data_IF_895881715952
#
_entry.id   IF_895881715952
#
_cell.length_a   1.000
_cell.length_b   1.000
_cell.length_c   1.000
_cell.angle_alpha   90.00
_cell.angle_beta   90.00
_cell.angle_gamma   90.00
#
_symmetry.space_group_name_H-M   'P 1'
#
loop_
_entity.id
_entity.type
_entity.pdbx_description
1 polymer ?
#
# COMPACT_ATOMS: atom_id res chain seq x y z
N UNK A 1 4.01 -42.29 4.72
CA UNK A 1 4.51 -41.27 4.50
C UNK A 1 4.47 -40.27 4.07
N UNK A 2 4.10 -38.80 5.05
CA UNK A 2 3.35 -37.90 4.89
C UNK A 2 4.36 -37.21 4.72
N UNK A 3 4.31 -36.05 3.20
CA UNK A 3 5.03 -34.95 3.23
C UNK A 3 4.29 -33.91 4.30
N UNK A 4 4.91 -33.26 5.42
CA UNK A 4 4.32 -32.12 6.18
C UNK A 4 5.01 -30.71 5.03
N UNK A 5 4.37 -30.40 4.13
CA UNK A 5 4.89 -29.44 4.10
C UNK A 5 4.92 -27.77 4.84
N UNK A 6 6.17 -27.52 5.18
CA UNK A 6 6.42 -26.13 6.46
C UNK A 6 5.70 -25.04 5.69
N UNK A 7 4.27 -24.54 5.72
CA UNK A 7 4.40 -23.44 5.25
C UNK A 7 4.83 -22.20 6.37
N UNK A 8 5.80 -21.50 5.62
CA UNK A 8 6.44 -20.18 6.49
C UNK A 8 5.53 -19.38 6.30
N UNK A 9 4.88 -19.08 7.96
CA UNK A 9 3.59 -18.61 8.34
C UNK A 9 4.30 -17.17 8.90
N UNK A 10 4.43 -15.96 7.24
CA UNK A 10 4.17 -14.72 7.80
C UNK A 10 3.25 -13.69 8.55
N UNK A 11 3.34 -13.29 9.45
CA UNK A 11 1.99 -13.11 10.91
C UNK A 11 1.03 -12.09 10.26
N UNK A 12 1.81 -11.54 9.45
CA UNK A 12 0.79 -10.32 8.26
C UNK A 12 -0.17 -10.94 7.17
N UNK A 13 0.93 -12.00 6.40
CA UNK A 13 0.40 -12.77 5.27
C UNK A 13 -0.98 -13.95 5.31
N UNK A 14 -1.02 -14.53 6.26
CA UNK A 14 -2.03 -15.34 6.77
C UNK A 14 -3.72 -15.19 6.54
N UNK A 15 -3.56 -13.90 6.36
CA UNK A 15 -5.04 -13.22 5.65
C UNK A 15 -5.19 -13.51 3.90
N UNK A 16 -4.04 -13.59 3.58
CA UNK A 16 -3.60 -13.64 2.02
C UNK A 16 -3.76 -15.20 1.36
N UNK A 17 -3.16 -16.04 2.10
CA UNK A 17 -3.26 -17.23 1.06
C UNK A 17 -4.28 -18.26 1.04
N UNK A 18 -5.57 -17.91 1.60
CA UNK A 18 -6.24 -19.22 1.29
C UNK A 18 -7.86 -18.89 0.51
N UNK A 19 -7.64 -17.85 -0.87
CA UNK A 19 -8.52 -18.11 -1.99
C UNK A 19 -8.78 -18.82 -2.76
N UNK A 20 -9.05 -20.32 -2.07
CA UNK A 20 -9.10 -21.18 -3.26
C UNK A 20 -8.95 -22.78 -2.85
N UNK A 21 -9.17 -22.97 -1.52
CA UNK A 21 -9.42 -24.55 -1.10
C UNK A 21 -11.05 -24.16 -0.47
N UNK A 22 -11.90 -25.14 -0.58
CA UNK A 22 -13.29 -25.47 -0.36
C UNK A 22 -13.04 -26.58 0.94
N UNK A 23 -12.45 -26.31 1.61
CA UNK A 23 -12.53 -26.77 3.25
C UNK A 23 -13.17 -26.20 3.95
N UNK A 24 -13.88 -26.79 4.85
CA UNK A 24 -15.32 -27.02 5.83
C UNK A 24 -14.58 -25.82 6.60
N UNK A 25 -15.31 -24.34 6.31
CA UNK A 25 -14.61 -23.17 7.71
C UNK A 25 -15.38 -23.86 8.58
N UNK A 26 -14.61 -24.83 9.68
CA UNK A 26 -14.44 -24.84 11.11
C UNK A 26 -13.67 -23.95 11.60
N UNK A 27 -14.42 -23.11 12.19
CA UNK A 27 -13.76 -22.31 12.77
C UNK A 27 -11.86 -22.31 13.66
N UNK A 28 -11.03 -22.32 12.87
CA UNK A 28 -9.72 -21.88 13.69
C UNK A 28 -10.11 -20.71 13.81
N UNK A 29 -10.07 -19.98 15.32
CA UNK A 29 -9.98 -18.48 15.02
C UNK A 29 -8.37 -18.69 15.34
N UNK A 30 -7.80 -18.40 14.72
CA UNK A 30 -6.32 -17.62 14.72
C UNK A 30 -6.27 -16.66 14.97
N UNK A 31 -6.12 -16.27 16.49
CA UNK A 31 -5.80 -14.81 16.86
C UNK A 31 -5.01 -14.17 16.07
N UNK A 32 -5.24 -12.94 15.50
CA UNK A 32 -3.96 -12.42 14.42
C UNK A 32 -2.75 -12.37 15.29
N UNK A 33 -1.75 -12.65 15.37
CA UNK A 33 -0.48 -12.46 15.80
C UNK A 33 -0.15 -10.61 15.89
N UNK A 34 0.46 -10.72 17.54
CA UNK A 34 0.81 -9.29 17.38
C UNK A 34 2.08 -8.91 16.05
N UNK A 35 1.78 -8.23 15.08
CA UNK A 35 3.01 -7.87 14.27
C UNK A 35 4.17 -7.57 14.93
N UNK A 36 5.47 -7.75 14.32
CA UNK A 36 6.64 -7.85 14.91
C UNK A 36 7.51 -6.92 13.73
N UNK A 37 7.80 -5.64 14.15
CA UNK A 37 8.70 -5.12 13.45
C UNK A 37 9.41 -5.42 12.99
N UNK A 38 10.22 -4.79 11.60
CA UNK A 38 11.57 -5.88 11.14
C UNK A 38 12.70 -4.80 10.81
N UNK A 39 12.22 -3.46 10.56
CA UNK A 39 13.00 -2.32 9.89
C UNK A 39 12.56 -1.47 10.49
N UNK A 40 11.69 -0.45 10.64
CA UNK A 40 10.99 0.60 11.43
C UNK A 40 11.15 0.53 12.73
N UNK A 41 11.58 1.68 13.42
CA UNK A 41 11.42 2.18 15.25
C UNK A 41 9.93 2.05 15.47
N UNK A 42 9.39 1.73 16.70
CA UNK A 42 8.14 1.73 16.57
C UNK A 42 7.89 3.64 16.35
N UNK A 43 8.65 5.02 16.93
CA UNK A 43 8.35 5.84 16.14
C UNK A 43 8.32 6.01 14.64
N UNK A 44 9.32 5.56 13.84
CA UNK A 44 9.16 5.47 12.43
C UNK A 44 8.11 4.27 11.93
N UNK A 45 7.23 3.68 12.72
CA UNK A 45 6.37 2.71 12.26
C UNK A 45 5.30 3.71 12.11
N UNK A 46 4.72 4.28 13.09
CA UNK A 46 3.82 5.01 13.51
C UNK A 46 3.57 6.62 12.58
N UNK A 47 4.45 6.94 12.13
CA UNK A 47 4.60 7.72 11.42
C UNK A 47 4.24 7.16 10.20
N UNK A 48 4.66 5.87 9.39
CA UNK A 48 4.59 4.86 8.44
C UNK A 48 2.68 4.76 8.21
N UNK A 49 2.27 4.61 9.39
CA UNK A 49 1.00 3.89 9.10
C UNK A 49 0.13 5.34 8.81
N UNK A 50 0.49 6.39 9.97
CA UNK A 50 -0.41 8.02 9.68
C UNK A 50 0.15 8.08 8.04
N UNK A 51 0.96 7.98 7.40
CA UNK A 51 1.69 8.42 6.07
C UNK A 51 0.29 7.58 5.39
N UNK A 52 0.27 6.51 5.54
CA UNK A 52 -0.49 5.20 4.73
C UNK A 52 -2.11 5.19 4.81
N UNK A 53 -2.31 5.99 6.35
CA UNK A 53 -3.98 5.99 6.58
C UNK A 53 -4.28 7.86 5.43
N UNK A 54 -3.15 8.65 5.43
CA UNK A 54 -3.72 9.73 4.92
C UNK A 54 -4.11 9.67 3.48
N UNK A 55 -2.90 8.67 2.88
CA UNK A 55 -3.07 8.20 1.80
C UNK A 55 -4.54 7.67 0.69
N UNK A 56 -4.51 6.28 1.48
CA UNK A 56 -5.74 5.60 1.48
C UNK A 56 -6.78 5.87 2.99
N UNK A 57 -7.18 6.35 3.19
CA UNK A 57 -8.44 6.78 4.89
C UNK A 57 -9.46 6.02 4.29
N UNK A 58 -9.82 5.14 5.38
CA UNK A 58 -11.00 4.48 5.95
C UNK A 58 -12.20 6.09 5.92
N UNK A 59 -13.17 5.62 4.92
CA UNK A 59 -14.34 6.03 4.98
C UNK A 59 -15.61 5.39 5.12
N UNK A 60 -16.84 5.13 4.26
CA UNK A 60 -17.53 4.08 4.44
C UNK A 60 -16.95 2.81 3.73
N UNK A 61 -15.71 2.38 3.61
CA UNK A 61 -14.81 1.29 3.24
C UNK A 61 -13.70 1.61 3.82
N UNK A 62 -13.46 0.31 4.34
CA UNK A 62 -11.96 0.05 5.15
C UNK A 62 -10.24 0.62 4.73
N UNK A 63 -9.86 1.52 5.01
CA UNK A 63 -8.70 1.91 4.27
C UNK A 63 -7.32 1.14 4.49
N UNK A 64 -6.34 1.82 4.46
CA UNK A 64 -5.02 1.52 4.71
C UNK A 64 -4.34 0.48 5.84
N UNK A 65 -5.24 1.13 6.70
CA UNK A 65 -4.69 0.73 8.45
C UNK A 65 -5.46 -0.42 8.47
N UNK A 66 -6.69 -0.70 7.90
CA UNK A 66 -7.58 -1.82 8.13
C UNK A 66 -6.68 -3.02 7.47
N UNK A 67 -6.58 -2.65 5.86
CA UNK A 67 -5.46 -3.74 5.61
C UNK A 67 -4.70 -4.02 5.61
N UNK A 68 -3.60 -3.27 6.68
CA UNK A 68 -2.60 -3.65 7.28
C UNK A 68 -1.14 -3.19 6.82
N UNK A 69 -1.30 -2.12 5.68
CA UNK A 69 -0.34 -1.62 4.73
C UNK A 69 0.37 -1.44 5.22
N UNK A 70 0.80 -0.59 6.62
CA UNK A 70 2.35 -0.06 7.45
C UNK A 70 3.27 -1.59 7.69
N UNK A 71 2.56 -2.59 7.79
CA UNK A 71 3.19 -4.09 8.14
C UNK A 71 3.65 -4.40 6.66
N UNK A 72 2.57 -4.04 5.48
CA UNK A 72 3.46 -4.64 4.46
C UNK A 72 4.39 -4.08 4.24
N UNK A 73 4.33 -2.01 4.48
CA UNK A 73 5.41 -1.51 3.83
C UNK A 73 6.44 -1.63 4.93
N UNK A 74 6.68 -2.05 6.29
CA UNK A 74 8.04 -2.56 7.59
C UNK A 74 8.47 -3.60 6.38
N UNK A 75 7.21 -4.95 5.70
CA UNK A 75 8.12 -5.83 5.80
C UNK A 75 9.24 -5.72 3.94
N UNK A 76 8.19 -4.89 3.02
CA UNK A 76 8.67 -4.70 2.03
C UNK A 76 10.13 -3.94 2.32
N UNK A 77 10.27 -3.05 3.09
CA UNK A 77 11.48 -2.35 3.05
C UNK A 77 12.62 -3.10 3.91
N UNK A 78 12.18 -3.70 4.85
CA UNK A 78 13.02 -5.00 5.61
C UNK A 78 13.91 -5.89 4.65
N UNK A 79 13.65 -6.11 3.75
CA UNK A 79 13.69 -7.17 2.44
C UNK A 79 14.64 -6.27 1.54
N UNK A 80 14.15 -4.68 1.22
CA UNK A 80 14.79 -4.28 0.40
C UNK A 80 16.13 -3.27 0.34
N UNK A 81 17.11 -3.46 0.67
CA UNK A 81 18.53 -2.69 1.41
C UNK A 81 18.78 -1.50 0.63
N UNK A 82 18.27 -1.45 -0.71
CA UNK A 82 18.42 0.00 -1.26
C UNK A 82 17.46 1.14 -1.20
N UNK A 83 16.29 0.48 -0.86
CA UNK A 83 15.19 1.40 -0.20
C UNK A 83 15.65 1.84 1.15
N UNK A 84 16.26 0.82 2.47
CA UNK A 84 16.20 1.55 3.47
C UNK A 84 16.33 2.48 3.71
N UNK A 85 17.50 3.28 3.33
CA UNK A 85 18.19 4.47 3.30
C UNK A 85 17.41 5.55 3.10
N UNK A 86 16.83 5.84 1.79
CA UNK A 86 15.38 6.50 1.48
C UNK A 86 14.56 6.57 2.02
N UNK A 87 14.30 5.49 2.73
CA UNK A 87 12.97 5.08 3.90
C UNK A 87 13.36 5.97 5.12
N UNK A 88 14.25 5.64 5.69
CA UNK A 88 14.92 6.84 6.90
C UNK A 88 15.08 8.15 6.67
N UNK A 89 15.73 8.19 5.80
CA UNK A 89 15.80 10.07 5.38
C UNK A 89 14.95 10.48 5.28
N UNK A 90 13.46 9.94 4.21
CA UNK A 90 12.21 10.64 3.74
C UNK A 90 11.53 10.65 5.14
N UNK A 91 11.51 9.72 5.76
CA UNK A 91 11.04 10.02 7.24
C UNK A 91 11.13 11.21 7.66
N UNK A 92 12.57 11.24 8.21
CA UNK A 92 13.54 12.49 8.93
C UNK A 92 12.81 13.68 8.13
N UNK A 93 12.82 13.89 6.80
CA UNK A 93 12.74 15.01 5.94
C UNK A 93 11.32 14.99 6.24
N UNK A 94 10.40 14.63 6.59
CA UNK A 94 8.70 15.15 6.63
C UNK A 94 8.53 15.50 8.40
N UNK A 95 9.59 14.71 9.18
CA UNK A 95 9.05 15.41 10.47
C UNK A 95 10.07 16.60 11.03
N UNK A 96 11.16 16.92 10.21
CA UNK A 96 12.00 17.96 9.79
C UNK A 96 11.26 19.33 8.95
N UNK A 97 10.63 18.76 8.02
CA UNK A 97 9.48 19.77 7.01
C UNK A 97 8.85 20.20 8.12
N UNK A 98 8.04 19.48 9.02
CA UNK A 98 7.07 20.01 9.93
C UNK A 98 7.52 20.80 10.76
N UNK A 99 8.38 20.65 11.42
CA UNK A 99 8.97 21.51 12.30
C UNK A 99 9.45 22.45 12.16
N UNK A 100 10.10 22.89 10.74
CA UNK A 100 10.48 24.25 10.37
C UNK A 100 9.25 24.87 9.73
N UNK A 101 8.23 24.15 9.57
CA UNK A 101 6.81 24.90 8.64
C UNK A 101 6.04 25.09 10.06
N UNK A 102 5.37 24.41 10.67
CA UNK A 102 5.02 24.41 11.87
C UNK A 102 5.02 24.51 12.72
N UNK A 103 6.33 24.00 13.38
CA UNK A 103 6.47 24.25 14.63
C UNK A 103 6.90 22.71 15.62
N UNK A 104 5.99 22.04 14.90
CA UNK A 104 5.83 20.29 15.58
C UNK A 104 6.08 19.39 14.86
N UNK A 105 6.34 18.10 16.06
CA UNK A 105 6.64 17.03 14.91
C UNK A 105 5.25 16.56 14.28
N UNK A 106 5.29 16.13 12.84
CA UNK A 106 4.28 15.75 11.70
C UNK A 106 2.96 15.27 12.56
N UNK A 107 3.39 13.97 13.30
CA UNK A 107 2.34 13.25 14.17
C UNK A 107 1.78 13.96 15.16
N UNK A 108 2.07 15.26 15.58
CA UNK A 108 1.43 16.04 16.64
C UNK A 108 0.66 17.17 15.63
N UNK A 109 0.99 17.18 14.32
CA UNK A 109 0.16 18.24 13.91
C UNK A 109 -1.69 17.55 13.30
N UNK A 110 -2.61 18.68 13.81
CA UNK A 110 -3.94 18.61 13.13
C UNK A 110 -3.82 17.45 11.86
N UNK A 111 -4.62 16.58 11.10
CA UNK A 111 -5.21 16.31 9.94
C UNK A 111 -5.35 17.20 9.23
N UNK A 112 -5.96 18.33 9.22
CA UNK A 112 -5.78 19.88 7.97
C UNK A 112 -4.09 19.73 7.75
N UNK A 113 -3.86 19.87 8.98
CA UNK A 113 -2.35 20.35 8.78
C UNK A 113 -1.09 19.38 8.11
N UNK A 114 -1.26 17.93 8.48
CA UNK A 114 -0.66 16.95 7.72
C UNK A 114 -1.53 16.96 6.53
N UNK A 115 -2.19 16.95 6.05
CA UNK A 115 -2.61 17.16 4.61
C UNK A 115 -2.09 18.26 3.87
N UNK A 116 -2.07 19.67 4.64
CA UNK A 116 -1.43 20.96 3.90
C UNK A 116 -0.16 20.68 3.54
N UNK A 117 0.87 20.02 4.21
CA UNK A 117 1.97 19.84 3.99
C UNK A 117 2.10 18.84 3.15
N UNK A 118 1.84 18.15 2.87
CA UNK A 118 1.67 16.89 2.18
C UNK A 118 1.22 17.53 0.34
N UNK A 119 0.32 17.88 0.41
CA UNK A 119 -0.37 18.49 -0.57
C UNK A 119 0.72 18.49 -1.76
N UNK A 120 1.66 19.80 -1.26
CA UNK A 120 2.69 20.34 -2.51
C UNK A 120 3.57 18.76 -2.55
N UNK A 121 3.62 17.94 -2.13
CA UNK A 121 4.53 16.83 -2.16
C UNK A 121 4.08 15.90 -3.44
N UNK A 122 1.78 15.75 -3.22
CA UNK A 122 1.30 14.94 -4.23
C UNK A 122 1.14 15.23 -5.32
N UNK A 123 0.76 16.79 -5.64
CA UNK A 123 0.41 17.51 -6.59
C UNK A 123 1.40 18.65 -7.26
N UNK A 124 1.89 18.03 -8.62
CA UNK A 124 2.29 18.64 -9.07
C UNK A 124 2.39 19.88 -9.68
N UNK A 125 1.13 19.98 -9.47
CA UNK A 125 0.75 21.72 -9.63
C UNK A 125 1.37 22.62 -8.64
N UNK A 126 1.56 21.62 -7.30
CA UNK A 126 1.32 22.79 -6.33
C UNK A 126 2.74 22.24 -5.61
N UNK A 127 3.79 21.82 -6.23
CA UNK A 127 5.03 21.90 -6.25
C UNK A 127 6.22 22.75 -5.81
N UNK A 128 7.07 23.09 -4.65
CA UNK A 128 7.84 23.74 -4.26
C UNK A 128 9.21 23.31 -4.29
N UNK A 129 9.90 24.51 -4.94
CA UNK A 129 11.92 24.40 -5.01
C UNK A 129 12.06 23.92 -3.74
N UNK A 130 13.43 23.00 -3.12
CA UNK A 130 13.55 22.93 -2.29
C UNK A 130 12.95 21.47 -1.41
N UNK A 131 12.02 21.15 -2.01
CA UNK A 131 11.03 19.73 -1.36
C UNK A 131 11.22 18.57 -2.58
N UNK A 132 12.43 18.40 -3.34
CA UNK A 132 12.65 17.71 -3.78
C UNK A 132 12.75 16.14 -3.44
N UNK A 133 13.10 15.98 -2.18
CA UNK A 133 13.56 14.88 -1.68
C UNK A 133 11.98 14.43 -0.82
N UNK A 134 11.32 15.00 -0.37
CA UNK A 134 10.32 14.79 0.32
C UNK A 134 8.92 14.28 -0.53
N UNK A 135 8.99 15.03 -2.02
CA UNK A 135 8.25 14.37 -3.30
C UNK A 135 8.66 13.12 -3.34
N UNK A 136 10.29 12.98 -3.71
CA UNK A 136 10.70 11.68 -4.37
C UNK A 136 10.15 10.37 -3.23
N UNK A 137 9.86 10.55 -1.87
CA UNK A 137 10.05 10.07 -0.57
C UNK A 137 8.12 9.85 -0.67
N UNK A 138 7.76 10.42 -1.07
CA UNK A 138 5.75 10.69 -0.79
C UNK A 138 6.08 9.60 -2.19
N UNK A 139 5.89 10.03 -3.24
CA UNK A 139 5.60 9.11 -4.48
C UNK A 139 5.96 7.82 -4.23
N UNK A 140 7.45 7.32 -3.36
CA UNK A 140 7.69 6.41 -2.98
C UNK A 140 6.60 5.33 -2.06
N UNK A 141 6.48 6.35 -0.90
CA UNK A 141 5.53 5.28 0.14
C UNK A 141 4.11 5.36 -0.57
N UNK A 142 3.53 6.97 -1.19
CA UNK A 142 2.55 6.12 -2.02
C UNK A 142 2.09 5.10 -2.94
N UNK A 143 3.35 4.79 -4.23
CA UNK A 143 3.53 3.38 -4.51
C UNK A 143 3.11 2.02 -3.86
N UNK A 144 4.21 2.31 -2.60
CA UNK A 144 4.19 1.23 -2.02
C UNK A 144 2.45 0.84 -1.14
N UNK A 145 2.14 2.26 -0.40
CA UNK A 145 0.85 2.40 0.10
C UNK A 145 -0.36 1.57 -0.73
N UNK A 146 -0.96 2.44 -2.37
CA UNK A 146 -1.45 1.61 -3.38
C UNK A 146 -1.16 0.02 -3.83
N UNK A 147 0.02 0.07 -3.85
CA UNK A 147 0.45 -1.81 -3.53
C UNK A 147 0.12 -2.63 -3.06
N UNK A 148 0.65 -2.04 -1.56
CA UNK A 148 0.01 -3.18 -0.37
C UNK A 148 -1.73 -3.28 -0.36
N UNK A 149 -2.37 -1.49 -0.48
CA UNK A 149 -3.61 -2.12 -0.47
C UNK A 149 -4.66 -3.07 -1.10
N UNK A 150 -4.59 -2.27 -2.64
CA UNK A 150 -4.42 -3.65 -3.36
C UNK A 150 -4.41 -5.32 -3.56
N UNK A 151 -3.13 -5.30 -3.04
CA UNK A 151 -3.02 -6.55 -3.06
C UNK A 151 -3.36 -7.21 -1.82
N UNK A 152 -4.05 -6.27 -0.99
CA UNK A 152 -4.68 -7.09 0.37
C UNK A 152 -6.26 -7.45 0.45
N UNK A 153 -6.51 -8.29 1.12
CA UNK A 153 -7.95 -8.72 0.45
C UNK A 153 -9.40 -7.76 0.49
N UNK A 154 -8.90 -6.97 1.26
CA UNK A 154 -9.88 -5.33 1.29
C UNK A 154 -9.89 -5.13 0.17
N UNK A 155 -8.35 -4.41 -0.46
CA UNK A 155 -8.44 -3.86 -1.67
C UNK A 155 -9.02 -4.86 -3.07
N UNK A 156 -8.52 -5.91 -3.03
CA UNK A 156 -8.80 -6.66 -3.84
C UNK A 156 -10.50 -6.84 -3.75
N UNK A 157 -11.37 -6.41 -2.82
CA UNK A 157 -12.61 -6.46 -2.81
C UNK A 157 -13.28 -5.44 -3.15
N UNK A 158 -12.61 -4.08 -3.14
CA UNK A 158 -12.36 -2.85 -3.50
C UNK A 158 -12.61 -2.69 -5.32
N UNK A 159 -11.65 -3.46 -5.74
CA UNK A 159 -11.81 -3.89 -7.57
C UNK A 159 -12.78 -4.74 -7.52
N UNK A 160 -13.81 -4.75 -7.07
CA UNK A 160 -15.13 -5.75 -7.72
C UNK A 160 -14.43 -7.44 -7.43
N UNK A 161 -13.73 -8.08 -6.78
CA UNK A 161 -13.30 -9.19 -6.89
C UNK A 161 -12.90 -9.40 -8.21
N UNK A 162 -12.44 -9.01 -9.30
CA UNK A 162 -11.75 -9.20 -10.54
C UNK A 162 -11.41 -10.88 -10.52
N UNK A 163 -12.17 -11.74 -11.14
CA UNK A 163 -12.00 -12.83 -10.95
C UNK A 163 -10.58 -13.38 -12.14
N UNK A 164 -9.97 -14.26 -11.46
CA UNK A 164 -9.24 -14.77 -12.67
C UNK A 164 -10.55 -15.34 -13.59
N UNK A 165 -10.20 -14.62 -14.93
CA UNK A 165 -10.46 -15.90 -16.37
C UNK A 165 -10.27 -15.96 -16.78
N UNK A 166 -9.96 -17.22 -17.26
CA UNK A 166 -9.02 -17.90 -18.12
C UNK A 166 -9.83 -18.15 -19.28
N UNK A 167 -9.28 -17.35 -20.36
CA UNK A 167 -9.85 -17.45 -22.03
C UNK A 167 -9.63 -17.92 -22.75
N UNK A 168 -9.90 -19.13 -23.01
CA UNK A 168 -9.33 -19.89 -24.31
C UNK A 168 -9.28 -19.06 -25.83
N UNK A 169 -9.66 -18.03 -26.30
CA UNK A 169 -9.79 -17.12 -26.90
C UNK A 169 -9.63 -15.58 -26.31
N UNK A 170 -8.64 -14.62 -26.55
CA UNK A 170 -9.02 -13.35 -26.20
C UNK A 170 -10.49 -13.08 -26.10
N UNK A 171 -11.50 -12.07 -25.43
CA UNK A 171 -12.63 -11.97 -25.66
C UNK A 171 -12.82 -10.45 -26.22
N UNK A 172 -13.95 -10.98 -27.52
CA UNK A 172 -13.79 -9.20 -28.03
C UNK A 172 -13.56 -7.78 -27.33
N UNK A 173 -13.03 -7.04 -28.01
CA UNK A 173 -13.02 -5.83 -26.88
C UNK A 173 -14.82 -5.21 -26.73
N UNK A 174 -15.09 -5.08 -25.82
CA UNK A 174 -16.26 -4.62 -25.30
C UNK A 174 -16.89 -3.36 -26.10
N UNK A 175 -15.75 -2.37 -26.45
CA UNK A 175 -15.49 -0.85 -26.94
C UNK A 175 -15.60 -1.23 -28.13
N UNK A 176 -16.23 -1.94 -29.06
CA UNK A 176 -15.68 -2.18 -30.67
C UNK A 176 -16.47 -1.01 -31.01
N UNK A 177 -16.81 -0.53 -30.72
CA UNK A 177 -17.70 0.60 -31.44
C UNK A 177 -17.04 2.31 -30.62
N UNK A 178 -15.97 2.29 -29.68
CA UNK A 178 -15.26 3.37 -29.65
C UNK A 178 -14.18 3.60 -30.62
N UNK A 179 -14.58 5.12 -31.00
CA UNK A 179 -13.57 5.60 -32.10
C UNK A 179 -12.13 5.88 -31.93
N UNK A 180 -11.69 5.57 -30.56
CA UNK A 180 -10.36 5.78 -29.71
C UNK A 180 -10.08 4.16 -30.25
N UNK A 181 -10.20 3.37 -30.00
CA UNK A 181 -9.82 1.71 -30.58
C UNK A 181 -10.34 1.09 -31.97
N UNK A 182 -11.00 1.97 -32.86
CA UNK A 182 -11.47 1.03 -34.42
C UNK A 182 -9.90 1.44 -35.04
N UNK A 183 -8.80 2.03 -34.85
CA UNK A 183 -7.53 2.12 -35.20
C UNK A 183 -6.30 1.65 -34.78
N UNK A 184 -6.85 0.56 -33.77
CA UNK A 184 -5.73 -0.44 -33.57
C UNK A 184 -5.45 -1.74 -34.29
N UNK A 185 -4.71 -2.20 -34.52
CA UNK A 185 -4.82 -3.23 -35.53
C UNK A 185 -4.79 -4.62 -34.45
N UNK A 186 -5.74 -5.34 -34.79
CA UNK A 186 -5.87 -6.70 -33.82
C UNK A 186 -4.87 -7.69 -33.41
N UNK A 187 -4.39 -7.43 -31.84
CA UNK A 187 -3.72 -8.04 -31.42
C UNK A 187 -3.45 -9.60 -32.48
N UNK A 188 -2.14 -9.48 -32.76
CA UNK A 188 -1.35 -10.42 -33.06
C UNK A 188 -0.51 -11.91 -31.89
N UNK A 189 -1.23 -12.63 -31.77
CA UNK A 189 -0.74 -13.65 -30.96
C UNK A 189 0.43 -14.51 -31.64
#
# INVERSE_FOLDING_TARGET
>A
MAMAAAAATFPGFTKWAFAGSHLPVGALQIKPATYKLQFFSPEEYALVERLTDLIIPSDETPGAREAGVAEFVDHMIAHNRDEQYKYRTGLTWINAHSERTLGQPFLKLSEGQQISLLEPLAYKAKYRPGEEDGREFFHSIRELTAMGFYSSEIGYKELDNPALKFYSKSPACPHTDDREHKHLPPAKW
#
